data_IF_483608629652
#
_entry.id   IF_483608629652
#
_cell.length_a   1.000
_cell.length_b   1.000
_cell.length_c   1.000
_cell.angle_alpha   90.00
_cell.angle_beta   90.00
_cell.angle_gamma   90.00
#
_symmetry.space_group_name_H-M   'P 1'
#
loop_
_entity.id
_entity.type
_entity.pdbx_description
1 polymer ?
#
# COMPACT_ATOMS: atom_id res chain seq x y z
N UNK A 1 -7.92 18.51 -2.46
CA UNK A 1 -8.15 16.86 -3.52
C UNK A 1 -9.74 16.95 -4.25
N UNK A 2 -9.26 17.42 -5.69
CA UNK A 2 -10.38 17.51 -6.47
C UNK A 2 -11.05 15.52 -6.22
N UNK A 3 -12.35 16.09 -6.81
CA UNK A 3 -13.65 15.33 -6.82
C UNK A 3 -13.45 15.75 -8.77
N UNK A 4 -13.78 14.85 -9.75
CA UNK A 4 -13.93 14.50 -11.20
C UNK A 4 -14.78 14.08 -11.43
N UNK A 5 -15.67 14.06 -12.52
CA UNK A 5 -16.78 13.17 -13.29
C UNK A 5 -16.00 12.32 -14.00
N UNK A 6 -15.70 11.02 -13.60
CA UNK A 6 -15.17 9.89 -14.44
C UNK A 6 -15.70 9.61 -15.85
N UNK A 7 -16.39 10.30 -16.73
CA UNK A 7 -16.75 10.42 -17.87
C UNK A 7 -16.37 11.51 -18.65
N UNK A 8 -16.30 12.58 -18.07
CA UNK A 8 -15.79 13.61 -18.82
C UNK A 8 -14.65 14.52 -18.70
N UNK A 9 -14.24 13.88 -16.95
CA UNK A 9 -13.47 14.73 -16.09
C UNK A 9 -13.41 16.48 -15.71
N UNK A 10 -14.71 16.78 -15.87
CA UNK A 10 -15.11 17.75 -15.53
C UNK A 10 -15.11 17.88 -14.08
N UNK A 11 -14.32 18.71 -13.44
CA UNK A 11 -14.36 19.04 -11.69
C UNK A 11 -15.78 19.10 -11.55
N UNK A 12 -16.39 18.63 -10.25
CA UNK A 12 -17.31 18.43 -9.41
C UNK A 12 -16.97 18.90 -7.98
N UNK A 13 -16.06 18.45 -7.56
CA UNK A 13 -16.06 18.89 -5.55
C UNK A 13 -14.48 19.58 -5.74
N UNK A 14 -14.16 19.82 -4.79
CA UNK A 14 -12.59 20.46 -3.93
C UNK A 14 -13.12 19.97 -2.88
N UNK A 15 -12.43 19.06 -1.94
CA UNK A 15 -12.05 18.55 -0.45
C UNK A 15 -11.04 18.66 0.18
N UNK A 16 -11.41 20.09 0.64
CA UNK A 16 -9.98 20.93 1.44
C UNK A 16 -10.07 19.74 2.80
N UNK A 17 -8.49 20.21 3.11
CA UNK A 17 -7.73 19.46 4.37
C UNK A 17 -6.52 20.67 3.89
N UNK A 18 -6.24 20.34 5.85
CA UNK A 18 -4.72 21.11 5.78
C UNK A 18 -3.57 20.23 5.23
N UNK A 19 -2.59 21.09 4.61
CA UNK A 19 -1.27 20.27 4.57
C UNK A 19 -0.10 21.55 4.06
N UNK A 20 1.26 21.31 4.45
CA UNK A 20 2.20 22.21 3.80
C UNK A 20 2.58 21.56 2.43
N UNK A 21 2.47 20.27 2.22
CA UNK A 21 3.01 20.09 1.19
C UNK A 21 1.57 18.52 0.49
N UNK A 22 2.20 18.51 -0.81
CA UNK A 22 1.06 17.44 -1.61
C UNK A 22 1.54 16.05 -1.79
N UNK A 23 2.31 15.40 -0.56
CA UNK A 23 3.43 14.16 -0.52
C UNK A 23 2.20 13.10 0.27
N UNK A 24 1.02 13.36 0.11
CA UNK A 24 0.24 12.45 0.97
C UNK A 24 -0.21 10.94 0.03
N UNK A 25 -0.09 10.14 0.94
CA UNK A 25 -0.28 8.69 0.14
C UNK A 25 -1.97 9.45 -0.61
N UNK A 26 -2.08 7.32 -1.31
CA UNK A 26 -3.15 7.78 -2.43
C UNK A 26 -4.72 8.07 -1.30
N UNK A 27 -5.56 8.60 -1.97
CA UNK A 27 -6.86 8.58 -0.98
C UNK A 27 -7.74 7.20 -1.28
N UNK A 28 -8.54 6.95 -0.09
CA UNK A 28 -9.31 5.38 -0.09
C UNK A 28 -10.29 5.60 -0.20
N UNK A 29 -11.44 5.68 -1.37
CA UNK A 29 -12.81 4.99 -1.23
C UNK A 29 -13.20 3.80 -0.47
N UNK A 30 -14.14 4.12 0.54
CA UNK A 30 -14.92 3.32 0.76
C UNK A 30 -16.15 3.69 1.04
N UNK A 31 -16.91 2.41 0.58
CA UNK A 31 -19.07 2.87 0.79
C UNK A 31 -18.84 4.50 0.05
N UNK A 32 -20.02 5.33 0.68
CA UNK A 32 -19.88 6.70 -0.47
C UNK A 32 -18.86 7.91 0.59
N UNK A 33 -17.73 6.91 1.04
CA UNK A 33 -16.91 8.21 1.72
C UNK A 33 -15.37 7.79 1.72
N UNK A 34 -14.38 9.13 1.59
CA UNK A 34 -13.56 9.23 0.88
C UNK A 34 -12.48 9.25 2.20
N UNK A 35 -11.24 8.63 2.14
CA UNK A 35 -10.34 9.00 3.23
C UNK A 35 -9.31 9.39 2.98
N UNK A 36 -8.45 10.03 4.05
CA UNK A 36 -7.07 10.62 3.35
C UNK A 36 -6.41 10.72 4.25
N UNK A 37 -5.03 10.35 4.54
CA UNK A 37 -3.89 10.86 5.50
C UNK A 37 -3.25 12.23 4.80
N UNK A 38 -3.29 13.22 5.79
CA UNK A 38 -2.39 14.44 5.15
C UNK A 38 -1.33 14.43 5.31
N UNK A 39 -0.85 15.09 4.62
CA UNK A 39 0.91 15.78 4.91
C UNK A 39 1.30 16.90 6.05
N UNK A 40 2.40 16.64 6.33
CA UNK A 40 3.38 16.86 6.90
C UNK A 40 2.84 18.20 8.48
N UNK A 41 1.90 19.16 7.87
CA UNK A 41 1.35 20.15 8.20
C UNK A 41 0.02 19.70 9.27
N UNK A 42 -0.84 18.88 7.64
CA UNK A 42 -2.16 18.96 8.20
C UNK A 42 -2.30 17.98 9.27
N UNK A 43 -1.02 17.12 9.25
CA UNK A 43 -0.81 15.86 10.19
C UNK A 43 -2.10 14.88 11.01
N UNK A 44 -3.45 15.22 9.95
CA UNK A 44 -4.44 14.35 10.40
C UNK A 44 -5.30 13.53 8.77
N UNK A 45 -5.93 12.57 10.04
CA UNK A 45 -6.55 11.71 8.97
C UNK A 45 -8.06 12.14 9.10
N UNK A 46 -8.15 12.13 7.36
CA UNK A 46 -9.74 12.71 6.91
C UNK A 46 -10.61 11.73 6.62
N UNK A 47 -11.97 11.92 7.00
CA UNK A 47 -13.22 11.43 6.07
C UNK A 47 -13.63 12.23 5.34
N UNK A 48 -14.27 12.01 4.42
CA UNK A 48 -15.34 13.14 3.53
C UNK A 48 -16.43 12.26 3.03
N UNK A 49 -17.62 13.07 2.76
CA UNK A 49 -18.70 12.50 1.89
C UNK A 49 -17.95 12.98 0.60
N UNK A 50 -17.80 12.34 -0.58
CA UNK A 50 -17.06 12.52 -1.66
C UNK A 50 -17.85 13.30 -2.13
N UNK A 51 -19.37 13.15 -2.20
CA UNK A 51 -21.01 13.16 -3.20
C UNK A 51 -21.66 14.66 -3.04
N UNK A 52 -21.30 14.92 -1.52
CA UNK A 52 -21.87 16.07 -1.06
C UNK A 52 -20.68 17.08 -0.77
N UNK A 53 -19.49 17.01 -0.84
CA UNK A 53 -17.87 17.52 -0.95
C UNK A 53 -17.75 17.70 0.57
N UNK A 54 -18.78 17.15 1.93
CA UNK A 54 -18.53 17.82 3.03
C UNK A 54 -17.30 17.07 4.35
N UNK A 55 -16.59 17.33 4.87
CA UNK A 55 -15.76 16.64 5.60
C UNK A 55 -16.68 15.96 6.69
N UNK A 56 -16.85 14.67 6.98
CA UNK A 56 -17.61 14.17 8.11
C UNK A 56 -16.67 13.78 9.10
N UNK A 57 -15.66 13.50 9.40
CA UNK A 57 -14.64 13.90 10.72
C UNK A 57 -13.36 14.13 10.07
N UNK A 58 -12.60 14.69 10.95
CA UNK A 58 -11.18 14.33 10.97
C UNK A 58 -10.61 14.00 12.84
N UNK A 59 -9.16 13.57 12.20
CA UNK A 59 -8.78 13.25 13.42
C UNK A 59 -7.18 13.59 13.13
N UNK A 60 -6.82 14.73 14.02
CA UNK A 60 -5.54 15.16 14.48
C UNK A 60 -4.96 14.88 16.26
N UNK A 61 -3.65 15.65 16.50
CA UNK A 61 -3.28 15.57 18.07
C UNK A 61 -2.33 16.79 18.08
N UNK A 62 -2.39 17.37 18.81
CA UNK A 62 -1.75 18.65 19.43
C UNK A 62 -0.32 18.44 18.52
N UNK A 63 0.41 17.22 18.67
CA UNK A 63 1.22 16.94 17.82
C UNK A 63 0.97 16.74 16.48
N UNK A 64 0.04 15.89 15.97
CA UNK A 64 -0.13 15.32 14.66
C UNK A 64 -0.30 13.92 15.20
N UNK A 65 -0.70 13.03 13.91
CA UNK A 65 -0.80 11.62 14.07
C UNK A 65 0.06 11.00 12.75
N UNK A 66 -0.08 11.57 11.75
CA UNK A 66 0.71 11.69 10.30
C UNK A 66 2.07 12.66 9.62
N UNK A 67 2.61 11.93 9.02
CA UNK A 67 3.66 12.95 8.25
C UNK A 67 3.90 12.68 6.77
N UNK A 68 4.12 12.13 5.94
CA UNK A 68 3.81 11.84 4.16
C UNK A 68 4.31 11.00 4.23
N UNK A 69 3.41 10.55 3.18
CA UNK A 69 3.78 9.11 1.85
C UNK A 69 2.81 7.96 2.59
N UNK A 70 1.76 8.39 3.88
CA UNK A 70 1.06 7.16 4.30
C UNK A 70 -0.29 7.28 3.50
N UNK A 71 -0.15 5.68 2.73
CA UNK A 71 -1.69 5.50 2.31
C UNK A 71 -2.76 4.56 3.57
N UNK A 72 -3.95 4.96 3.75
CA UNK A 72 -4.41 4.36 4.68
C UNK A 72 -5.19 3.24 3.71
N UNK A 73 -5.46 1.43 5.16
CA UNK A 73 -6.06 0.84 4.97
C UNK A 73 -7.54 1.36 5.32
N UNK A 74 -9.15 0.64 4.64
CA UNK A 74 -10.08 1.09 4.56
C UNK A 74 -10.99 0.03 5.10
N UNK A 75 -11.55 -0.95 5.87
CA UNK A 75 -12.78 -1.69 5.94
C UNK A 75 -13.76 -0.96 6.40
N UNK A 76 -14.99 -2.20 6.38
CA UNK A 76 -16.33 -2.02 7.33
C UNK A 76 -16.49 -1.14 8.14
N UNK A 77 -15.65 -1.35 9.38
CA UNK A 77 -15.34 -0.69 10.94
C UNK A 77 -14.21 -0.11 10.48
N UNK A 78 -13.28 -0.16 10.37
CA UNK A 78 -11.86 0.80 10.57
C UNK A 78 -11.18 1.42 9.53
N UNK A 79 -10.51 2.63 10.47
CA UNK A 79 -9.52 2.93 8.94
C UNK A 79 -8.06 2.42 9.97
N UNK A 80 -7.37 2.21 8.89
CA UNK A 80 -6.01 1.49 9.68
C UNK A 80 -4.82 2.80 8.42
N UNK A 81 -3.83 2.95 9.68
CA UNK A 81 -2.08 3.72 9.30
C UNK A 81 -1.05 3.69 10.14
N UNK A 82 -0.11 3.00 9.34
CA UNK A 82 1.56 3.01 10.18
C UNK A 82 1.56 4.26 10.58
N UNK A 83 1.96 5.13 11.56
CA UNK A 83 3.21 6.07 11.71
C UNK A 83 3.22 6.03 12.83
N UNK A 84 4.53 6.30 13.45
CA UNK A 84 5.45 6.47 14.26
C UNK A 84 5.85 5.59 15.08
N UNK A 85 6.19 4.01 14.58
CA UNK A 85 6.44 2.94 15.66
C UNK A 85 5.23 2.49 15.86
N UNK A 86 4.00 2.26 15.09
CA UNK A 86 2.60 1.76 15.73
C UNK A 86 1.57 1.61 14.57
N UNK A 87 1.18 0.92 14.76
CA UNK A 87 -0.48 0.48 13.77
C UNK A 87 -0.99 1.44 14.59
N UNK A 88 -1.96 2.32 13.56
CA UNK A 88 -3.24 2.78 14.14
C UNK A 88 -4.19 2.34 13.57
N UNK A 89 -5.49 2.50 14.59
CA UNK A 89 -6.71 1.74 14.11
C UNK A 89 -8.00 2.73 14.64
N UNK A 90 -8.41 3.46 13.77
CA UNK A 90 -9.46 4.21 14.03
C UNK A 90 -11.38 3.59 13.89
N UNK A 91 -11.86 4.04 14.46
CA UNK A 91 -13.36 4.02 14.23
C UNK A 91 -13.50 4.49 13.15
N UNK A 92 -14.23 3.76 11.64
CA UNK A 92 -14.52 4.60 10.56
C UNK A 92 -15.66 4.89 10.86
N UNK A 93 -16.54 5.12 11.61
CA UNK A 93 -17.72 6.01 11.77
C UNK A 93 -17.38 7.47 12.16
N UNK A 94 -16.28 7.92 13.56
CA UNK A 94 -16.49 8.97 14.20
C UNK A 94 -15.04 9.14 14.11
N UNK A 95 -13.70 8.48 13.22
CA UNK A 95 -12.60 9.03 13.59
C UNK A 95 -11.85 8.95 15.04
N UNK A 96 -12.37 8.34 16.45
CA UNK A 96 -11.77 7.95 17.39
C UNK A 96 -11.32 6.81 17.27
N UNK A 97 -10.28 6.65 18.39
CA UNK A 97 -8.92 5.68 18.42
C UNK A 97 -9.74 4.68 18.65
N UNK A 98 -9.70 3.55 17.82
CA UNK A 98 -9.68 2.14 18.57
C UNK A 98 -8.81 1.36 18.93
N UNK A 99 -7.30 1.47 18.36
CA UNK A 99 -6.71 0.84 19.19
C UNK A 99 -5.18 1.25 18.27
N UNK A 100 -3.96 1.14 19.11
CA UNK A 100 -3.09 1.49 19.08
C UNK A 100 -1.80 -0.17 18.95
N UNK A 101 -1.29 -0.69 18.11
CA UNK A 101 -0.37 -1.88 18.41
C UNK A 101 1.06 -1.36 18.10
N UNK A 102 1.81 -1.43 18.77
CA UNK A 102 3.04 -1.20 18.66
C UNK A 102 3.81 -1.86 17.92
N UNK A 103 4.65 -1.39 16.81
CA UNK A 103 5.93 -1.85 16.13
C UNK A 103 7.20 -1.91 17.21
N UNK A 104 8.00 -2.75 17.92
CA UNK A 104 9.02 -2.49 18.80
C UNK A 104 10.16 -2.12 18.36
N UNK A 105 9.89 -3.07 16.90
CA UNK A 105 11.49 -2.27 16.07
C UNK A 105 11.93 -0.85 15.64
N UNK A 106 10.88 0.10 15.55
CA UNK A 106 11.02 1.43 14.71
C UNK A 106 11.82 1.90 15.44
N UNK A 107 12.90 2.56 14.69
CA UNK A 107 13.72 3.31 14.66
C UNK A 107 13.19 4.57 14.51
N UNK A 108 13.94 5.41 16.13
CA UNK A 108 13.64 6.66 15.87
C UNK A 108 14.77 7.93 15.60
N UNK A 109 15.87 7.01 15.71
CA UNK A 109 17.39 7.93 15.86
C UNK A 109 17.54 8.93 14.05
N UNK A 110 17.53 10.09 14.59
CA UNK A 110 17.42 10.84 13.24
C UNK A 110 16.30 11.88 12.67
N UNK A 111 15.14 11.41 13.76
CA UNK A 111 14.14 11.63 13.65
C UNK A 111 13.77 13.08 13.87
N UNK A 112 12.99 14.10 13.32
CA UNK A 112 12.84 15.54 14.19
C UNK A 112 11.60 15.10 14.55
N UNK A 113 10.84 14.03 14.26
CA UNK A 113 9.38 13.67 14.27
C UNK A 113 9.03 12.13 14.50
N UNK A 114 8.02 12.30 13.09
CA UNK A 114 7.44 10.19 13.38
C UNK A 114 8.28 9.94 12.04
N UNK A 115 8.88 10.58 11.26
CA UNK A 115 9.64 9.97 10.46
C UNK A 115 8.24 10.35 8.81
N UNK A 116 9.19 9.78 7.85
CA UNK A 116 8.49 9.42 6.85
C UNK A 116 7.95 8.02 6.49
N UNK A 117 7.22 7.85 5.87
CA UNK A 117 6.00 6.45 5.72
C UNK A 117 5.92 6.32 4.92
N UNK A 118 5.98 6.12 3.53
CA UNK A 118 5.30 6.02 2.52
C UNK A 118 4.92 4.51 1.98
N UNK A 119 3.75 3.74 2.12
CA UNK A 119 2.78 2.56 1.72
C UNK A 119 1.33 2.60 2.91
N UNK A 120 1.38 1.47 2.64
CA UNK A 120 -0.50 1.11 2.77
C UNK A 120 -0.50 -0.11 3.71
N UNK A 121 -1.59 -0.13 4.70
CA UNK A 121 -1.66 -1.51 5.42
C UNK A 121 -2.65 -1.99 4.55
N UNK A 122 -2.49 -3.65 4.37
CA UNK A 122 -2.75 -4.62 3.86
C UNK A 122 -3.80 -5.54 4.32
N UNK A 123 -4.73 -5.75 4.21
CA UNK A 123 -6.12 -6.02 5.26
C UNK A 123 -6.70 -7.35 4.86
N UNK A 124 -6.17 -8.32 4.99
CA UNK A 124 -7.18 -9.91 5.09
C UNK A 124 -8.41 -10.20 5.28
N UNK A 125 -9.08 -9.10 5.68
CA UNK A 125 -10.66 -9.03 5.99
C UNK A 125 -10.56 -9.91 7.63
N UNK A 126 -10.00 -10.80 7.95
CA UNK A 126 -10.03 -11.56 9.10
C UNK A 126 -9.07 -10.95 10.47
N UNK A 127 -9.34 -9.41 10.94
CA UNK A 127 -8.28 -8.73 11.73
C UNK A 127 -6.77 -8.88 11.48
N UNK A 128 -6.25 -9.36 10.46
CA UNK A 128 -4.70 -9.25 10.35
C UNK A 128 -4.31 -8.20 9.53
N UNK A 129 -3.55 -7.81 9.71
CA UNK A 129 -2.93 -6.03 9.04
C UNK A 129 -1.12 -6.48 8.48
N UNK A 130 -0.83 -6.91 7.53
CA UNK A 130 0.78 -6.56 7.14
C UNK A 130 1.11 -5.01 6.47
N UNK A 131 2.18 -4.65 6.77
CA UNK A 131 2.84 -3.36 6.75
C UNK A 131 4.18 -3.73 6.43
N UNK A 132 4.91 -2.22 6.09
CA UNK A 132 6.53 -2.00 6.45
C UNK A 132 6.32 -1.91 7.88
N UNK A 133 7.49 -2.67 8.51
CA UNK A 133 7.89 -2.17 9.69
C UNK A 133 9.27 -0.83 9.59
N UNK A 134 9.27 0.23 10.27
CA UNK A 134 9.65 1.51 10.79
C UNK A 134 9.62 2.25 9.30
N UNK A 135 10.23 3.62 9.54
CA UNK A 135 10.50 4.96 8.49
C UNK A 135 10.82 3.94 7.31
N UNK A 136 9.97 4.51 6.02
CA UNK A 136 10.17 4.30 4.82
C UNK A 136 10.12 5.73 3.77
N UNK A 137 11.04 5.50 3.24
CA UNK A 137 10.92 6.59 1.73
C UNK A 137 10.26 5.80 0.59
N UNK A 138 9.82 7.03 -0.38
CA UNK A 138 9.00 6.89 -1.59
C UNK A 138 10.65 5.39 -2.12
N UNK A 139 10.26 4.41 -2.87
CA UNK A 139 11.27 3.39 -3.04
C UNK A 139 12.22 2.79 -2.47
N UNK A 140 12.23 2.79 -0.99
CA UNK A 140 12.92 2.25 0.10
C UNK A 140 12.60 1.17 0.02
N UNK A 141 13.34 0.29 0.76
CA UNK A 141 13.21 -1.49 1.08
C UNK A 141 13.24 -1.61 2.65
N UNK A 142 12.03 -2.75 2.76
CA UNK A 142 11.71 -2.55 4.51
C UNK A 142 11.34 -3.91 5.10
N UNK A 143 11.64 -4.28 6.07
CA UNK A 143 10.66 -5.55 6.79
C UNK A 143 9.66 -5.36 6.35
N UNK A 144 8.88 -6.84 6.39
CA UNK A 144 7.12 -6.84 6.50
C UNK A 144 7.23 -7.10 7.87
N UNK A 145 5.72 -6.33 8.02
CA UNK A 145 5.11 -6.88 9.56
C UNK A 145 3.94 -7.21 9.90
N UNK A 146 3.21 -7.50 10.69
CA UNK A 146 1.99 -8.30 10.91
C UNK A 146 1.62 -7.80 11.81
N UNK A 147 0.14 -7.41 12.08
CA UNK A 147 -0.85 -6.81 13.59
C UNK A 147 -2.10 -7.73 13.01
N UNK A 148 -2.63 -7.77 14.67
CA UNK A 148 -3.74 -8.28 14.61
C UNK A 148 -4.26 -7.27 15.47
N UNK A 149 -6.01 -6.97 15.19
CA UNK A 149 -7.18 -7.01 16.24
C UNK A 149 -7.08 -6.95 17.48
N UNK A 150 -6.45 -8.50 17.44
CA UNK A 150 -7.04 -9.35 18.70
C UNK A 150 -5.37 -9.51 19.89
N UNK A 151 -4.51 -8.55 18.87
CA UNK A 151 -3.15 -8.95 19.80
C UNK A 151 -2.69 -7.41 20.01
N UNK A 152 -1.92 -7.12 20.97
CA UNK A 152 -1.30 -5.96 21.84
C UNK A 152 -0.21 -5.78 21.29
N UNK A 153 0.66 -5.95 20.63
CA UNK A 153 1.79 -6.24 20.01
C UNK A 153 2.01 -6.93 18.60
N UNK A 154 2.99 -6.59 17.43
CA UNK A 154 3.10 -7.02 16.26
C UNK A 154 3.09 -8.96 16.54
N UNK A 155 2.55 -9.51 15.02
CA UNK A 155 2.58 -11.27 15.56
C UNK A 155 3.67 -11.66 14.35
N UNK A 156 4.57 -11.08 13.62
CA UNK A 156 5.12 -11.73 12.84
C UNK A 156 6.11 -10.57 11.81
N UNK A 157 7.58 -10.41 12.14
CA UNK A 157 8.20 -9.59 11.32
C UNK A 157 9.28 -10.43 10.57
N UNK A 158 8.96 -10.19 8.97
CA UNK A 158 10.42 -10.99 8.07
C UNK A 158 11.59 -10.38 8.00
N UNK A 159 12.55 -11.07 7.65
CA UNK A 159 13.90 -10.97 8.74
C UNK A 159 14.63 -10.43 7.29
N UNK A 160 13.75 -10.79 5.78
CA UNK A 160 13.86 -10.11 4.32
C UNK A 160 13.46 -8.85 4.18
N UNK A 161 13.91 -7.85 3.55
CA UNK A 161 13.76 -6.52 3.39
C UNK A 161 12.99 -6.47 1.62
N UNK A 162 12.00 -5.82 1.57
CA UNK A 162 11.05 -6.20 0.10
C UNK A 162 10.68 -4.87 -0.06
N UNK A 163 10.31 -4.65 -1.55
CA UNK A 163 10.28 -3.15 -2.09
C UNK A 163 9.11 -2.85 -2.77
N UNK A 164 8.50 -2.34 -3.00
CA UNK A 164 6.82 -1.71 -4.12
C UNK A 164 6.12 -2.44 -3.00
N UNK A 165 4.91 -2.02 -3.07
CA UNK A 165 3.60 -2.11 -1.95
C UNK A 165 3.01 -3.71 -2.56
N UNK A 166 3.53 -4.82 -1.30
CA UNK A 166 3.03 -6.12 -1.52
C UNK A 166 1.62 -6.73 -1.88
N UNK A 167 1.39 -7.71 -2.56
CA UNK A 167 -0.36 -8.05 -2.83
C UNK A 167 -0.66 -8.96 -1.88
N UNK A 168 -1.89 -9.44 -1.78
CA UNK A 168 -1.80 -10.49 -0.90
C UNK A 168 -3.11 -11.40 -1.58
N UNK A 169 -3.43 -12.46 -1.64
CA UNK A 169 -4.31 -13.54 -2.44
C UNK A 169 -3.99 -14.67 -1.49
N UNK A 170 -5.36 -15.48 -0.99
CA UNK A 170 -5.28 -16.52 -0.24
C UNK A 170 -4.55 -17.18 0.85
N UNK A 171 -4.54 -15.91 1.46
CA UNK A 171 -3.59 -15.92 2.53
C UNK A 171 -2.13 -15.94 2.59
N UNK A 172 -1.53 -15.71 1.40
CA UNK A 172 -0.40 -15.34 0.97
C UNK A 172 -0.18 -13.74 0.59
N UNK A 173 0.87 -13.65 1.10
CA UNK A 173 1.51 -11.96 0.38
C UNK A 173 2.22 -11.94 -0.48
N UNK A 174 2.64 -11.67 -2.04
CA UNK A 174 3.34 -11.83 -2.81
C UNK A 174 4.28 -10.29 -2.23
N UNK A 175 5.69 -10.05 -2.59
CA UNK A 175 6.47 -9.18 -1.80
C UNK A 175 7.87 -9.26 -2.82
N UNK A 176 8.16 -8.56 -3.74
CA UNK A 176 9.67 -8.28 -4.61
C UNK A 176 10.31 -7.96 -3.49
N UNK A 177 11.50 -9.15 -3.32
CA UNK A 177 12.39 -8.72 -2.54
C UNK A 177 13.54 -7.52 -2.92
N UNK A 178 13.80 -7.06 -2.26
CA UNK A 178 14.77 -6.00 -2.02
C UNK A 178 16.12 -6.46 -3.17
N UNK A 179 16.66 -5.44 -4.33
CA UNK A 179 17.62 -5.76 -4.74
C UNK A 179 18.02 -6.91 -5.41
N UNK A 180 16.67 -8.09 -5.80
CA UNK A 180 16.61 -9.43 -6.49
C UNK A 180 15.41 -9.08 -7.23
N UNK A 181 15.26 -9.98 -8.13
CA UNK A 181 14.27 -10.59 -9.28
C UNK A 181 13.83 -11.64 -8.86
N UNK A 182 13.03 -11.94 -7.17
CA UNK A 182 12.73 -12.87 -7.04
C UNK A 182 11.30 -11.88 -6.30
N UNK A 183 9.84 -12.61 -6.61
CA UNK A 183 9.32 -11.98 -5.65
C UNK A 183 8.54 -13.39 -4.23
N UNK A 184 8.65 -13.09 -3.28
CA UNK A 184 8.84 -13.83 -2.18
C UNK A 184 7.05 -14.17 -2.46
N UNK A 185 6.81 -15.50 -2.12
CA UNK A 185 5.62 -15.77 -1.25
C UNK A 185 5.40 -15.92 0.10
N UNK A 186 4.98 -15.16 0.89
CA UNK A 186 5.27 -15.39 2.25
C UNK A 186 3.34 -15.47 2.72
N UNK A 187 3.89 -16.86 3.68
CA UNK A 187 2.59 -17.16 4.44
C UNK A 187 2.18 -16.05 5.72
N UNK A 188 0.58 -15.82 5.85
CA UNK A 188 0.17 -14.83 6.24
C UNK A 188 0.31 -15.01 7.93
N UNK A 189 -0.02 -16.02 8.38
CA UNK A 189 0.25 -16.72 9.34
C UNK A 189 1.15 -16.83 10.24
N UNK A 190 2.16 -17.42 9.25
CA UNK A 190 3.29 -17.25 10.22
C UNK A 190 4.36 -16.37 10.12
N UNK A 191 4.38 -15.50 8.50
CA UNK A 191 5.33 -14.71 8.10
C UNK A 191 6.54 -15.60 7.53
N UNK A 192 6.60 -17.06 7.07
CA UNK A 192 7.30 -17.78 6.64
C UNK A 192 7.55 -17.72 5.17
N UNK A 193 8.74 -17.39 3.85
CA UNK A 193 8.95 -17.56 3.13
C UNK A 193 7.90 -18.65 2.51
N UNK A 194 7.38 -19.13 1.72
CA UNK A 194 6.84 -20.65 1.27
C UNK A 194 7.50 -20.81 -0.02
N UNK A 195 7.86 -20.17 -0.94
CA UNK A 195 8.50 -19.84 -2.16
C UNK A 195 8.96 -18.91 -2.84
N UNK A 196 9.82 -18.65 -3.44
CA UNK A 196 10.59 -17.70 -4.06
C UNK A 196 10.25 -17.95 -5.67
N UNK A 197 9.50 -16.56 -6.46
CA UNK A 197 9.24 -17.10 -7.55
C UNK A 197 10.56 -16.13 -8.61
N UNK A 198 11.29 -17.03 -9.30
CA UNK A 198 12.35 -15.95 -10.11
C UNK A 198 12.07 -15.25 -11.28
N UNK A 199 12.05 -14.17 -11.75
CA UNK A 199 11.70 -13.46 -13.08
C UNK A 199 13.13 -14.45 -14.08
N UNK A 200 13.72 -14.77 -13.77
CA UNK A 200 15.35 -15.36 -14.26
C UNK A 200 16.00 -14.47 -14.42
N UNK A 201 17.56 -15.13 -14.92
CA UNK A 201 18.78 -14.64 -14.74
C UNK A 201 18.91 -13.37 -15.43
N UNK A 202 19.33 -11.98 -15.43
CA UNK A 202 20.27 -11.56 -16.42
C UNK A 202 18.69 -10.23 -16.57
N UNK A 203 18.14 -10.08 -15.67
CA UNK A 203 16.79 -9.71 -15.48
C UNK A 203 17.04 -8.22 -14.49
N UNK A 204 16.28 -6.70 -14.49
CA UNK A 204 16.49 -5.99 -13.52
C UNK A 204 15.57 -6.11 -12.27
N UNK A 205 16.35 -5.23 -11.07
CA UNK A 205 15.89 -5.76 -9.64
C UNK A 205 14.51 -5.66 -10.06
N UNK A 206 13.40 -5.94 -9.17
CA UNK A 206 12.40 -5.96 -9.46
C UNK A 206 11.71 -4.59 -8.23
N UNK A 207 10.97 -3.32 -8.98
CA UNK A 207 10.79 -2.19 -7.90
C UNK A 207 9.12 -1.90 -7.86
N UNK A 208 8.51 -2.07 -8.76
CA UNK A 208 6.94 -1.84 -8.89
C UNK A 208 6.49 -2.82 -8.00
N UNK A 209 4.75 -1.94 -6.89
CA UNK A 209 4.29 -2.79 -6.71
C UNK A 209 3.64 -4.07 -7.44
N UNK A 210 3.29 -4.89 -6.81
CA UNK A 210 2.61 -6.40 -7.29
C UNK A 210 1.15 -6.09 -7.28
N UNK A 211 0.29 -6.67 -8.96
CA UNK A 211 -0.83 -6.85 -9.04
C UNK A 211 -0.80 -8.93 -8.99
N UNK A 212 -1.96 -9.02 -8.09
CA UNK A 212 -1.56 -10.82 -8.17
C UNK A 212 -3.41 -10.95 -8.35
N UNK A 213 -3.87 -11.58 -9.46
CA UNK A 213 -5.13 -12.33 -9.88
C UNK A 213 -5.26 -13.98 -9.23
N UNK A 214 -6.06 -14.45 -10.27
CA UNK A 214 -6.55 -15.77 -9.91
C UNK A 214 -5.39 -16.82 -10.64
N UNK A 215 -4.75 -16.56 -11.49
CA UNK A 215 -4.12 -16.97 -12.46
C UNK A 215 -2.79 -16.54 -12.45
N UNK A 216 -2.05 -15.22 -12.07
CA UNK A 216 -1.09 -14.85 -12.81
C UNK A 216 -1.04 -13.85 -11.52
N UNK A 217 0.56 -13.42 -11.56
CA UNK A 217 1.32 -12.22 -10.78
C UNK A 217 2.14 -11.37 -11.92
N UNK A 218 1.33 -10.20 -11.59
CA UNK A 218 2.15 -8.66 -12.42
C UNK A 218 3.17 -8.31 -11.70
N UNK A 219 4.38 -8.02 -11.78
CA UNK A 219 5.19 -7.38 -10.93
C UNK A 219 6.52 -6.64 -12.35
N UNK A 220 6.98 -5.55 -11.67
CA UNK A 220 8.20 -5.58 -12.88
C UNK A 220 9.31 -4.33 -12.34
N UNK A 221 10.25 -4.27 -12.87
CA UNK A 221 11.59 -3.01 -12.27
C UNK A 221 11.06 -1.89 -12.94
N UNK A 222 11.85 -0.59 -13.10
CA UNK A 222 11.22 0.71 -13.07
C UNK A 222 11.20 0.76 -15.13
N UNK A 223 11.95 -0.50 -15.97
CA UNK A 223 12.14 -0.63 -17.62
C UNK A 223 11.52 -1.57 -18.04
N UNK A 224 10.92 -3.16 -17.16
CA UNK A 224 10.03 -4.20 -17.51
C UNK A 224 8.90 -4.57 -16.47
N UNK A 225 7.95 -5.13 -17.23
CA UNK A 225 6.81 -5.73 -16.45
C UNK A 225 6.64 -7.18 -17.08
N UNK A 226 6.57 -7.90 -15.75
CA UNK A 226 6.07 -9.32 -16.12
C UNK A 226 5.10 -9.22 -15.86
N UNK A 227 4.30 -11.11 -16.94
CA UNK A 227 3.20 -11.66 -15.49
C UNK A 227 3.87 -13.31 -15.69
N UNK A 228 3.50 -13.64 -14.70
CA UNK A 228 3.87 -14.81 -14.06
C UNK A 228 2.60 -15.93 -13.76
N UNK A 229 2.78 -16.85 -14.35
CA UNK A 229 1.88 -18.23 -14.27
C UNK A 229 1.63 -18.55 -12.74
N UNK A 230 0.72 -18.52 -12.07
CA UNK A 230 0.52 -18.74 -10.59
C UNK A 230 -0.02 -20.24 -10.63
N UNK A 231 -0.79 -21.34 -11.70
CA UNK A 231 -1.53 -22.12 -12.02
C UNK A 231 -0.16 -23.65 -12.53
N UNK A 232 0.72 -22.82 -12.87
CA UNK A 232 1.76 -23.43 -13.98
C UNK A 232 3.02 -23.90 -12.71
N UNK A 233 3.27 -25.24 -13.20
CA UNK A 233 4.34 -25.97 -12.32
C UNK A 233 5.63 -24.49 -12.41
N UNK A 234 6.26 -24.17 -11.46
CA UNK A 234 7.32 -23.53 -11.55
C UNK A 234 7.16 -22.25 -12.06
N UNK A 235 6.16 -21.83 -11.78
CA UNK A 235 5.84 -20.10 -12.06
C UNK A 235 6.27 -19.43 -13.02
N UNK A 236 6.43 -20.02 -14.65
CA UNK A 236 7.03 -19.54 -15.61
C UNK A 236 6.56 -17.97 -15.57
N UNK A 237 7.39 -16.86 -16.38
CA UNK A 237 6.95 -15.86 -16.79
C UNK A 237 6.49 -16.45 -17.66
N UNK A 238 5.99 -15.65 -18.40
CA UNK A 238 4.07 -16.05 -19.76
C UNK A 238 4.42 -15.01 -20.75
N UNK A 239 4.86 -13.87 -19.98
CA UNK A 239 4.88 -12.35 -20.53
C UNK A 239 5.86 -11.64 -20.05
N UNK A 240 5.87 -10.61 -21.16
CA UNK A 240 7.24 -9.54 -20.31
C UNK A 240 6.72 -8.31 -21.24
N UNK A 241 6.88 -7.15 -21.08
CA UNK A 241 7.00 -6.35 -22.35
C UNK A 241 8.18 -5.18 -21.16
N UNK A 242 8.61 -4.38 -22.39
CA UNK A 242 9.81 -3.42 -22.07
C UNK A 242 9.33 -1.92 -21.37
N UNK A 243 8.06 -1.89 -20.82
CA UNK A 243 7.37 -0.99 -19.98
C UNK A 243 7.49 -0.92 -18.15
N UNK A 244 8.35 -0.54 -17.75
CA UNK A 244 8.40 -0.66 -16.36
C UNK A 244 7.35 0.73 -15.22
N UNK A 245 7.35 0.28 -14.02
CA UNK A 245 6.69 1.12 -13.07
C UNK A 245 5.69 1.10 -12.36
N UNK A 246 5.04 1.73 -12.01
CA UNK A 246 3.51 1.45 -11.14
C UNK A 246 2.50 0.30 -11.58
N UNK A 247 2.10 -0.63 -10.98
CA UNK A 247 0.99 -1.43 -12.01
C UNK A 247 -0.70 -1.05 -11.27
N UNK A 248 -1.78 -1.27 -12.29
CA UNK A 248 -2.70 -1.29 -11.59
C UNK A 248 -3.73 -2.15 -12.97
N UNK A 249 -4.73 -2.68 -12.21
CA UNK A 249 -5.50 -3.36 -12.83
C UNK A 249 -6.99 -2.22 -13.32
N UNK A 250 -7.52 -2.29 -14.59
CA UNK A 250 -8.88 -1.92 -14.50
C UNK A 250 -9.72 -3.15 -14.49
N UNK A 251 -10.89 -2.81 -14.21
CA UNK A 251 -12.41 -3.34 -14.43
C UNK A 251 -12.62 -3.95 -16.14
N UNK A 252 -12.06 -3.58 -16.75
CA UNK A 252 -12.05 -3.70 -18.33
C UNK A 252 -10.76 -4.65 -18.72
N UNK A 253 -10.16 -6.07 -17.85
CA UNK A 253 -8.95 -6.77 -17.95
C UNK A 253 -7.87 -5.51 -18.77
N UNK A 254 -7.77 -4.47 -18.22
CA UNK A 254 -6.22 -3.46 -18.90
C UNK A 254 -5.43 -3.70 -17.45
N UNK A 255 -4.06 -4.35 -17.87
CA UNK A 255 -3.33 -3.84 -17.01
C UNK A 255 -2.65 -2.60 -17.07
N UNK A 256 -2.76 -1.81 -16.53
CA UNK A 256 -1.47 -0.55 -16.61
C UNK A 256 -0.74 -0.22 -16.17
N UNK A 257 0.33 0.44 -17.01
CA UNK A 257 1.70 0.31 -16.34
C UNK A 257 1.79 2.23 -16.25
N UNK A 258 2.54 2.47 -15.37
CA UNK A 258 2.70 4.15 -15.29
C UNK A 258 4.05 4.13 -15.02
N UNK A 259 4.95 4.79 -15.69
CA UNK A 259 6.26 4.90 -15.88
C UNK A 259 6.80 6.04 -16.19
N UNK A 260 8.51 6.45 -15.83
CA UNK A 260 9.10 7.85 -16.47
C UNK A 260 8.60 8.03 -17.48
N UNK A 261 8.21 7.28 -19.23
CA UNK A 261 7.73 7.22 -20.12
C UNK A 261 6.51 7.89 -20.79
N UNK A 262 5.40 7.97 -19.73
CA UNK A 262 4.46 7.80 -19.62
C UNK A 262 3.58 6.56 -19.02
N UNK A 263 2.34 6.76 -19.41
CA UNK A 263 0.95 5.47 -19.47
C UNK A 263 0.99 4.25 -20.42
N UNK A 264 1.32 3.08 -19.81
CA UNK A 264 0.95 2.18 -20.82
C UNK A 264 -0.12 1.03 -20.66
N UNK A 265 -1.14 0.92 -21.35
CA UNK A 265 -2.19 -0.32 -21.36
C UNK A 265 -1.97 -1.54 -22.04
N UNK A 266 -2.35 -2.59 -21.20
CA UNK A 266 -2.05 -3.60 -22.38
C UNK A 266 -3.58 -4.62 -22.18
N UNK A 267 -3.93 -5.32 -22.76
CA UNK A 267 -5.19 -5.82 -22.91
C UNK A 267 -4.77 -7.17 -22.38
N UNK A 268 -5.40 -7.77 -20.98
CA UNK A 268 -5.34 -9.57 -20.74
C UNK A 268 -6.73 -10.17 -21.54
N UNK A 269 -6.18 -11.43 -21.41
CA UNK A 269 -7.39 -12.50 -22.55
C UNK A 269 -7.42 -13.51 -21.33
#
# INVERSE_FOLDING_TARGET
>A
MSVLDATDGRPLRVLSYASQWATAGAPVPFGDNLYHAAGYYGNGVYAFDAAAGTQVWTRTTGSGIVQEGESLGVDQRYVYFYSAGSMNVLNRADGTVFKTITDPFFSRAGLSYYGSYFGAPILDGKDNIFTFSDNRGQNESNAIIAFALGQTNFVWKTSAKYIGQPALRGGKLYAPRANSTFVDVIDTATGAVTASISIGTGKPNLTSNVVVTESHIFVGSETETYAIDLLATGNPVVWTAATGGALALSPDNLLVVSGNSGVSAYKLL
#
